data_IF_467134256600
#
_entry.id   IF_467134256600
#
_cell.length_a   1.000
_cell.length_b   1.000
_cell.length_c   1.000
_cell.angle_alpha   90.00
_cell.angle_beta   90.00
_cell.angle_gamma   90.00
#
_symmetry.space_group_name_H-M   'P 1'
#
loop_
_entity.id
_entity.type
_entity.pdbx_description
1 polymer ?
#
# COMPACT_ATOMS: atom_id res chain seq x y z
N UNK A 1 -4.05 4.40 -9.78
CA UNK A 1 -2.98 5.24 -8.67
C UNK A 1 -2.80 6.10 -9.03
N UNK A 2 -3.88 7.17 -8.63
CA UNK A 2 -3.58 8.88 -8.78
C UNK A 2 -3.41 9.24 -7.50
N UNK A 3 -3.17 10.60 -7.48
CA UNK A 3 -2.93 11.15 -5.92
C UNK A 3 -2.56 10.21 -5.10
N UNK A 4 -1.21 9.63 -5.41
CA UNK A 4 -0.88 8.55 -4.09
C UNK A 4 0.85 9.07 -3.48
N UNK A 5 1.46 10.67 -3.85
CA UNK A 5 2.15 10.90 -3.42
C UNK A 5 3.42 10.85 -4.51
N UNK A 6 3.15 10.12 -6.01
CA UNK A 6 3.88 10.48 -6.64
C UNK A 6 3.61 10.15 -8.35
N UNK A 7 4.12 10.93 -9.28
CA UNK A 7 3.71 10.80 -10.49
C UNK A 7 4.34 9.96 -11.23
N UNK A 8 5.07 9.29 -11.34
CA UNK A 8 5.60 8.18 -12.05
C UNK A 8 5.89 6.68 -11.39
N UNK A 9 6.01 6.08 -12.10
CA UNK A 9 6.03 4.89 -11.90
C UNK A 9 7.01 3.94 -12.91
N UNK A 10 7.43 2.94 -12.55
CA UNK A 10 8.14 2.20 -13.23
C UNK A 10 7.67 0.16 -13.53
N UNK A 11 8.03 -0.10 -14.40
CA UNK A 11 7.97 -0.93 -15.31
C UNK A 11 9.02 -1.90 -15.43
N UNK A 12 9.20 -3.62 -15.27
CA UNK A 12 7.80 -4.21 -14.74
C UNK A 12 7.67 -3.79 -13.06
N UNK A 13 6.84 -4.07 -13.08
CA UNK A 13 6.06 -3.83 -11.87
C UNK A 13 6.27 -4.49 -10.47
N UNK A 14 6.00 -4.86 -9.01
CA UNK A 14 6.18 -5.52 -8.16
C UNK A 14 5.41 -7.20 -8.56
N UNK A 15 4.47 -7.11 -9.04
CA UNK A 15 3.89 -7.88 -9.57
C UNK A 15 4.47 -8.67 -10.81
N UNK A 16 5.21 -8.59 -11.31
CA UNK A 16 6.13 -8.89 -12.76
C UNK A 16 5.27 -8.24 -14.28
N UNK A 17 4.74 -7.65 -14.15
CA UNK A 17 3.71 -6.96 -15.04
C UNK A 17 4.84 -6.03 -16.04
N UNK A 18 4.54 -6.16 -17.34
CA UNK A 18 5.82 -5.55 -17.95
C UNK A 18 5.47 -4.62 -18.96
N UNK A 19 3.50 -4.74 -18.94
CA UNK A 19 3.03 -3.42 -19.63
C UNK A 19 1.90 -2.60 -19.34
N UNK A 20 1.55 -1.50 -19.53
CA UNK A 20 0.48 -0.72 -18.88
C UNK A 20 -0.79 -1.08 -19.20
N UNK A 21 -0.92 -1.97 -20.56
CA UNK A 21 -1.82 -2.63 -20.57
C UNK A 21 -2.10 -3.99 -19.59
N UNK A 22 -1.13 -4.59 -19.53
CA UNK A 22 -1.31 -5.49 -18.00
C UNK A 22 -1.70 -4.59 -16.47
N UNK A 23 -1.04 -3.89 -16.41
CA UNK A 23 -1.53 -3.78 -15.01
C UNK A 23 -2.48 -2.67 -14.90
N UNK A 24 -3.22 -2.47 -16.13
CA UNK A 24 -4.34 -1.66 -15.99
C UNK A 24 -5.38 -2.71 -15.75
N UNK A 25 -5.09 -4.01 -16.67
CA UNK A 25 -6.03 -5.00 -16.74
C UNK A 25 -6.42 -5.56 -15.56
N UNK A 26 -4.96 -6.10 -14.46
CA UNK A 26 -4.49 -6.50 -13.64
C UNK A 26 -5.31 -6.21 -12.36
N UNK A 27 -5.18 -4.72 -12.38
CA UNK A 27 -5.24 -3.75 -11.62
C UNK A 27 -6.87 -3.34 -11.03
N UNK A 28 -7.52 -3.32 -12.46
CA UNK A 28 -8.56 -3.48 -12.70
C UNK A 28 -9.82 -4.58 -11.46
N UNK A 29 -9.62 -5.12 -11.27
CA UNK A 29 -9.98 -6.27 -10.36
C UNK A 29 -10.08 -6.21 -8.90
N UNK A 30 -9.34 -5.24 -8.79
CA UNK A 30 -9.66 -4.59 -7.11
C UNK A 30 -9.85 -3.52 -6.96
N UNK A 31 -10.53 -2.62 -8.51
CA UNK A 31 -11.43 -2.05 -7.88
C UNK A 31 -12.47 -1.82 -7.04
N UNK A 32 -13.57 -2.56 -7.24
CA UNK A 32 -14.54 -3.11 -5.79
C UNK A 32 -14.22 -3.19 -4.91
N UNK A 33 -12.80 -3.65 -4.65
CA UNK A 33 -12.41 -3.83 -2.90
C UNK A 33 -12.35 -2.33 -2.49
N UNK A 34 -11.44 -1.49 -3.57
CA UNK A 34 -11.44 0.13 -3.20
C UNK A 34 -12.56 0.58 -2.59
N UNK A 35 -13.52 0.60 -3.57
CA UNK A 35 -15.09 0.81 -3.94
C UNK A 35 -15.78 0.41 -1.96
N UNK A 36 -15.61 -0.41 -1.45
CA UNK A 36 -15.93 -1.10 0.02
C UNK A 36 -14.97 -0.12 1.44
N UNK A 37 -14.09 0.66 1.09
CA UNK A 37 -13.41 1.57 1.88
C UNK A 37 -13.33 0.66 2.81
N UNK A 38 -12.78 -0.54 3.01
CA UNK A 38 -12.63 -1.34 4.14
C UNK A 38 -11.45 -0.49 5.08
N UNK A 39 -10.14 -0.56 4.17
CA UNK A 39 -9.33 0.26 5.12
C UNK A 39 -8.85 1.38 4.01
N UNK A 40 -7.92 2.78 4.83
CA UNK A 40 -7.80 4.25 4.02
C UNK A 40 -6.39 3.76 3.59
N UNK A 41 -5.63 2.84 4.26
CA UNK A 41 -4.61 2.72 3.45
C UNK A 41 -4.55 1.80 2.52
N UNK A 42 -5.42 1.11 1.61
CA UNK A 42 -5.87 -0.06 0.87
C UNK A 42 -5.81 0.66 -0.64
N UNK A 43 -5.95 1.96 -1.01
CA UNK A 43 -5.36 2.02 -2.46
C UNK A 43 -3.41 2.55 -2.62
N UNK A 44 -2.79 3.10 -1.12
CA UNK A 44 -1.79 3.04 -1.35
C UNK A 44 -1.16 1.80 -1.14
N UNK A 45 -1.19 0.94 -0.26
CA UNK A 45 -1.16 -0.68 -0.50
C UNK A 45 -1.07 -0.90 -1.53
N UNK A 46 -2.64 -1.03 -2.61
CA UNK A 46 -2.13 -2.04 -3.75
C UNK A 46 -1.45 -1.10 -4.86
N UNK A 47 -1.47 0.23 -4.62
CA UNK A 47 -0.62 1.30 -6.02
C UNK A 47 0.93 0.80 -5.48
N UNK A 48 1.39 0.55 -4.69
CA UNK A 48 2.78 0.68 -4.52
C UNK A 48 2.96 -0.73 -5.11
N UNK A 49 2.44 -1.90 -5.33
CA UNK A 49 3.07 -3.14 -5.76
C UNK A 49 2.56 -3.11 -7.58
N UNK A 50 1.10 -2.61 -7.81
CA UNK A 50 0.49 -2.60 -9.25
C UNK A 50 1.37 -1.20 -9.86
N UNK A 51 1.56 -0.15 -8.89
CA UNK A 51 2.38 1.17 -9.65
C UNK A 51 3.43 1.62 -8.73
N UNK A 52 4.29 0.81 -8.63
CA UNK A 52 5.43 1.32 -7.90
C UNK A 52 5.93 2.98 -8.31
N UNK A 53 6.49 3.42 -7.09
CA UNK A 53 7.28 4.74 -7.49
C UNK A 53 8.79 4.05 -8.60
N UNK A 54 8.88 5.39 -9.32
CA UNK A 54 10.02 5.13 -10.11
C UNK A 54 11.12 5.53 -9.48
N UNK A 55 11.73 4.83 -8.68
CA UNK A 55 13.60 4.66 -8.47
C UNK A 55 14.41 3.84 -8.71
N UNK A 56 15.91 4.22 -8.32
CA UNK A 56 16.81 3.05 -8.81
C UNK A 56 16.76 2.00 -8.42
N UNK A 57 15.74 1.76 -6.91
CA UNK A 57 15.79 0.26 -6.16
C UNK A 57 13.82 0.29 -5.68
N UNK A 58 13.56 -0.92 -6.20
CA UNK A 58 12.29 -1.14 -5.56
C UNK A 58 12.28 -0.79 -4.29
N UNK A 59 10.86 -0.45 -3.69
CA UNK A 59 10.39 -0.13 -2.44
C UNK A 59 9.16 -0.66 -2.00
N UNK A 60 9.22 -1.74 -1.28
CA UNK A 60 7.95 -2.57 -1.32
C UNK A 60 7.30 -1.59 0.00
N UNK A 61 5.64 -2.26 -0.01
CA UNK A 61 4.89 -1.59 1.51
C UNK A 61 5.68 -2.31 2.37
N UNK A 62 5.21 -1.24 3.60
CA UNK A 62 5.65 -1.82 4.73
C UNK A 62 4.72 -3.05 5.25
N UNK A 63 5.41 -4.44 6.05
CA UNK A 63 4.19 -5.57 6.44
C UNK A 63 3.05 -5.10 7.22
N UNK A 64 3.62 -4.39 8.43
CA UNK A 64 2.26 -3.27 9.11
C UNK A 64 1.41 -2.74 7.99
N UNK A 65 1.56 -1.99 7.40
CA UNK A 65 0.47 -1.91 6.16
C UNK A 65 -0.05 -2.71 5.64
N UNK A 66 0.37 -4.02 4.93
CA UNK A 66 -0.44 -4.73 4.79
C UNK A 66 -0.99 -5.64 5.78
N UNK A 67 -0.53 -6.01 6.64
CA UNK A 67 -1.04 -6.54 7.61
C UNK A 67 -2.47 -5.41 8.21
N UNK A 68 -2.40 -4.16 8.27
CA UNK A 68 -3.80 -3.69 8.74
C UNK A 68 -4.48 -3.59 7.39
N UNK A 69 -4.64 -3.44 6.20
CA UNK A 69 -5.41 -3.35 4.99
C UNK A 69 -6.34 -5.31 5.18
N UNK A 70 -5.50 -5.95 5.40
CA UNK A 70 -5.48 -7.85 5.30
C UNK A 70 -6.61 -7.65 6.43
N UNK A 71 -6.22 -7.53 7.33
CA UNK A 71 -7.51 -7.64 8.53
C UNK A 71 -8.58 -6.86 8.68
N UNK A 72 -8.53 -5.58 8.20
CA UNK A 72 -9.73 -4.80 7.82
C UNK A 72 -10.48 -5.29 6.23
N UNK A 73 -9.85 -6.07 5.31
CA UNK A 73 -10.21 -5.95 3.96
C UNK A 73 -10.75 -7.37 3.91
N UNK A 74 -9.78 -8.72 4.23
CA UNK A 74 -9.77 -9.73 4.17
C UNK A 74 -11.42 -10.19 4.35
N UNK A 75 -11.73 -9.68 5.81
CA UNK A 75 -12.94 -10.76 5.72
C UNK A 75 -14.56 -10.06 4.85
N UNK A 76 -14.07 -8.98 4.58
CA UNK A 76 -14.73 -8.65 3.39
C UNK A 76 -15.13 -8.82 1.84
N UNK A 77 -13.65 -9.19 1.59
CA UNK A 77 -13.29 -10.51 0.55
C UNK A 77 -14.16 -11.52 0.80
N UNK A 78 -13.83 -12.80 1.63
CA UNK A 78 -14.48 -14.01 2.17
C UNK A 78 -15.79 -13.83 1.82
N UNK A 79 -16.62 -12.28 2.75
CA UNK A 79 -17.93 -12.60 2.24
C UNK A 79 -18.49 -12.27 0.87
N UNK A 80 -17.72 -12.60 -0.47
CA UNK A 80 -18.16 -12.56 -1.32
C UNK A 80 -17.49 -13.87 -1.92
N UNK A 81 -16.62 -15.09 -1.37
CA UNK A 81 -16.04 -16.04 -1.43
C UNK A 81 -14.81 -15.70 -1.82
N UNK A 82 -13.97 -14.97 -1.70
CA UNK A 82 -12.54 -14.59 -2.28
C UNK A 82 -11.57 -14.42 -0.98
N UNK A 83 -10.64 -15.06 -0.99
CA UNK A 83 -9.29 -15.03 -0.07
C UNK A 83 -8.33 -14.05 -0.22
N UNK A 84 -7.14 -13.45 0.82
CA UNK A 84 -6.94 -12.91 0.69
C UNK A 84 -5.33 -13.87 -0.26
N UNK A 85 -4.89 -13.14 -1.36
CA UNK A 85 -4.26 -13.56 -2.45
C UNK A 85 -3.17 -13.73 -1.91
N UNK A 86 -1.82 -15.09 -2.75
CA UNK A 86 -0.63 -15.06 -2.63
C UNK A 86 0.36 -14.04 -2.47
N UNK A 87 -0.32 -13.27 -4.00
CA UNK A 87 0.62 -12.01 -4.36
C UNK A 87 1.03 -11.37 -3.16
N UNK A 88 -0.16 -11.19 -2.31
CA UNK A 88 -0.37 -9.97 -1.11
C UNK A 88 0.08 -10.06 -0.45
N UNK A 89 0.35 -11.83 0.28
CA UNK A 89 0.78 -12.24 1.97
C UNK A 89 1.97 -10.91 2.43
N UNK A 90 1.21 -10.69 3.45
CA UNK A 90 2.08 -9.76 4.39
C UNK A 90 3.80 -10.31 4.60
N UNK A 91 3.67 -11.21 4.88
CA UNK A 91 5.35 -11.93 5.06
C UNK A 91 6.57 -11.63 3.88
N UNK A 92 5.84 -11.50 2.81
CA UNK A 92 6.89 -10.87 1.65
C UNK A 92 7.22 -9.59 1.76
N UNK A 93 6.69 -8.94 2.63
CA UNK A 93 7.20 -7.67 2.84
C UNK A 93 8.17 -7.19 4.00
N UNK A 94 9.24 -5.99 3.79
CA UNK A 94 9.82 -5.81 5.40
C UNK A 94 9.11 -5.15 6.32
N UNK A 95 9.79 -5.80 7.75
CA UNK A 95 9.14 -4.89 8.57
C UNK A 95 10.36 -3.62 8.85
N UNK A 96 11.46 -3.38 8.82
CA UNK A 96 12.11 -2.63 8.60
C UNK A 96 12.36 -1.02 7.87
N UNK A 97 13.52 -0.76 7.55
CA UNK A 97 13.70 0.92 7.71
C UNK A 97 13.02 1.34 6.63
N UNK A 98 13.13 0.70 5.34
CA UNK A 98 12.68 1.93 4.61
C UNK A 98 11.54 1.06 3.15
N UNK A 99 10.52 1.43 3.70
CA UNK A 99 9.06 0.83 3.00
C UNK A 99 8.25 1.90 2.88
N UNK A 100 7.01 1.91 1.89
CA UNK A 100 5.84 2.44 1.83
C UNK A 100 4.79 2.08 2.48
N UNK A 101 4.64 3.49 3.56
CA UNK A 101 3.92 3.32 4.95
C UNK A 101 2.42 4.36 4.25
N UNK A 102 1.52 4.35 5.01
CA UNK A 102 0.66 5.35 4.94
C UNK A 102 1.10 6.28 5.83
N UNK A 103 1.00 7.37 5.60
CA UNK A 103 0.82 8.37 6.61
C UNK A 103 -0.21 9.11 6.93
N UNK A 104 -1.54 9.07 8.08
CA UNK A 104 -2.40 9.40 8.12
C UNK A 104 -2.34 11.13 8.05
N UNK A 105 -2.96 11.61 7.25
CA UNK A 105 -3.24 13.02 7.45
C UNK A 105 -2.26 14.40 8.43
N UNK A 106 -3.33 13.49 10.21
CA UNK A 106 -2.87 14.16 11.05
C UNK A 106 -1.92 13.79 12.20
N UNK A 107 -0.67 12.65 11.04
CA UNK A 107 0.34 12.15 12.21
C UNK A 107 1.87 13.34 12.42
N UNK A 108 1.70 14.00 11.07
CA UNK A 108 2.94 15.13 11.30
C UNK A 108 2.79 16.18 12.30
N UNK A 109 1.80 16.40 13.30
CA UNK A 109 1.53 17.07 14.26
C UNK A 109 2.45 16.54 15.77
N UNK A 110 2.13 15.29 16.09
CA UNK A 110 2.47 14.54 16.82
C UNK A 110 4.20 14.22 17.53
N UNK A 111 5.02 14.96 17.31
CA UNK A 111 6.30 14.79 17.15
C UNK A 111 7.10 16.16 17.38
N UNK A 112 6.59 17.45 17.97
CA UNK A 112 6.83 18.24 18.80
C UNK A 112 7.42 17.63 20.64
N UNK A 113 9.08 17.52 20.51
CA UNK A 113 9.26 17.30 22.21
C UNK A 113 9.50 18.81 22.94
N UNK A 114 8.22 18.48 23.48
CA UNK A 114 8.13 19.98 24.60
C UNK A 114 9.36 20.10 25.22
N UNK A 115 10.50 20.82 25.37
CA UNK A 115 11.33 20.99 25.98
C UNK A 115 11.40 21.36 27.26
N UNK A 116 11.52 20.67 28.57
CA UNK A 116 11.44 21.10 29.96
C UNK A 116 11.80 22.50 30.21
N UNK A 117 11.06 22.76 31.18
CA UNK A 117 11.23 24.22 31.20
C UNK A 117 11.98 24.26 32.87
N UNK A 118 13.45 24.27 33.26
CA UNK A 118 13.14 24.82 34.40
C UNK A 118 14.85 24.25 34.82
N UNK A 119 15.88 25.02 36.23
CA UNK A 119 15.11 26.09 37.03
C UNK A 119 16.51 27.46 36.67
#
# INVERSE_FOLDING_TARGET
CHNVGYKKMVLPNLLEHETMAEVKQQASSWVPLLNKNCHIGTQVFLCSLFAPVCLDRPIYPCRWLCEAVRDSCEPVMQFFGFYWPEMLKCDKFPEGDVCIAMTPPNATEASKPQGEAGP
#
